data_IF_512888890460
#
_entry.id   IF_512888890460
#
_cell.length_a   1.000
_cell.length_b   1.000
_cell.length_c   1.000
_cell.angle_alpha   90.00
_cell.angle_beta   90.00
_cell.angle_gamma   90.00
#
_symmetry.space_group_name_H-M   'P 1'
#
loop_
_entity.id
_entity.type
_entity.pdbx_description
1 polymer ?
#
# COMPACT_ATOMS: atom_id res chain seq x y z
N UNK A 1 -2.78 -7.10 -32.13
CA UNK A 1 -1.74 -8.65 -32.17
C UNK A 1 -1.43 -8.63 -30.73
N UNK A 2 -1.04 -9.30 -30.01
CA UNK A 2 -0.57 -9.99 -28.69
C UNK A 2 0.89 -9.86 -27.93
N UNK A 3 0.32 -9.41 -26.63
CA UNK A 3 1.48 -8.98 -26.07
C UNK A 3 2.25 -10.70 -26.40
N UNK A 4 3.84 -10.67 -26.51
CA UNK A 4 4.51 -11.45 -26.42
C UNK A 4 4.70 -11.62 -24.98
N UNK A 5 3.51 -12.65 -24.32
CA UNK A 5 4.12 -13.19 -23.06
C UNK A 5 5.27 -14.25 -23.63
N UNK A 6 6.44 -14.13 -22.47
CA UNK A 6 7.67 -15.06 -22.64
C UNK A 6 7.31 -16.19 -22.15
N UNK A 7 7.37 -16.93 -23.01
CA UNK A 7 7.26 -18.60 -22.66
C UNK A 7 8.34 -19.30 -22.10
N UNK A 8 8.50 -19.83 -20.99
CA UNK A 8 9.74 -20.82 -20.96
C UNK A 8 8.73 -22.60 -20.91
N UNK A 9 8.94 -23.07 -21.83
CA UNK A 9 8.28 -24.20 -21.61
C UNK A 9 9.28 -25.41 -21.00
N UNK A 10 8.54 -25.76 -19.70
CA UNK A 10 8.92 -27.23 -19.13
C UNK A 10 8.19 -28.06 -19.43
N UNK A 11 8.50 -29.60 -19.35
CA UNK A 11 7.66 -30.52 -19.72
C UNK A 11 6.38 -30.73 -19.01
N UNK A 12 5.40 -30.75 -19.81
CA UNK A 12 4.33 -31.12 -19.89
C UNK A 12 3.32 -29.42 -20.06
N UNK A 13 3.26 -29.06 -20.80
CA UNK A 13 1.58 -28.56 -21.56
C UNK A 13 1.15 -27.29 -21.26
N UNK A 14 1.03 -27.13 -19.88
CA UNK A 14 0.19 -25.98 -19.54
C UNK A 14 0.84 -24.83 -19.89
N UNK A 15 0.45 -23.62 -20.25
CA UNK A 15 0.84 -22.19 -20.23
C UNK A 15 1.05 -21.71 -18.98
N UNK A 16 1.66 -21.71 -18.22
CA UNK A 16 2.19 -21.27 -17.00
C UNK A 16 2.31 -20.10 -16.72
N UNK A 17 1.16 -19.46 -16.78
CA UNK A 17 1.29 -17.71 -16.45
C UNK A 17 2.61 -17.02 -15.24
N UNK A 18 3.25 -16.49 -15.89
CA UNK A 18 4.48 -15.64 -14.72
C UNK A 18 4.66 -14.34 -14.71
N UNK A 19 4.59 -14.15 -13.44
CA UNK A 19 4.18 -12.63 -12.81
C UNK A 19 5.93 -12.26 -12.33
N UNK A 20 5.79 -11.10 -11.99
CA UNK A 20 7.19 -10.21 -11.26
C UNK A 20 7.22 -10.88 -9.94
N UNK A 21 6.29 -11.39 -9.77
CA UNK A 21 6.88 -12.11 -7.77
C UNK A 21 7.01 -13.63 -7.57
N UNK A 22 7.23 -14.39 -9.46
CA UNK A 22 7.62 -15.92 -9.38
C UNK A 22 9.12 -15.70 -10.30
N UNK A 23 9.43 -14.43 -10.46
CA UNK A 23 10.71 -14.55 -10.66
C UNK A 23 11.97 -14.59 -10.01
N UNK A 24 12.85 -15.05 -9.77
CA UNK A 24 14.31 -15.09 -8.76
C UNK A 24 14.33 -13.75 -8.25
N UNK A 25 14.40 -14.21 -6.44
CA UNK A 25 14.52 -13.11 -5.80
C UNK A 25 15.56 -11.75 -6.35
N UNK A 26 14.87 -10.33 -6.15
CA UNK A 26 16.01 -9.42 -6.44
C UNK A 26 16.26 -8.88 -5.05
N UNK A 27 17.65 -8.56 -4.67
CA UNK A 27 17.99 -7.34 -3.58
C UNK A 27 17.77 -5.75 -3.93
N UNK A 28 17.48 -4.79 -3.50
CA UNK A 28 16.73 -3.39 -3.63
C UNK A 28 18.03 -3.00 -4.41
N UNK A 29 19.73 -3.32 -4.50
CA UNK A 29 20.74 -2.98 -5.04
C UNK A 29 20.64 -3.46 -6.94
N UNK A 30 20.56 -4.38 -6.84
CA UNK A 30 19.78 -5.00 -8.59
C UNK A 30 19.01 -4.65 -9.06
N UNK A 31 17.77 -4.18 -8.12
CA UNK A 31 16.72 -3.57 -8.59
C UNK A 31 16.69 -1.87 -8.96
N UNK A 32 17.49 -1.58 -8.11
CA UNK A 32 17.91 0.08 -8.54
C UNK A 32 19.02 -0.14 -9.74
N UNK A 33 20.23 -1.07 -9.44
CA UNK A 33 21.20 -0.97 -10.89
C UNK A 33 20.40 -1.18 -12.01
N UNK A 34 19.31 -1.75 -12.29
CA UNK A 34 18.87 -1.78 -13.15
C UNK A 34 18.01 -1.19 -13.77
N UNK A 35 17.54 0.36 -13.00
CA UNK A 35 16.37 0.89 -13.14
C UNK A 35 17.31 1.95 -13.94
N UNK A 36 18.80 2.93 -13.19
CA UNK A 36 19.21 3.61 -13.88
C UNK A 36 20.09 3.02 -14.83
N UNK A 37 20.54 1.94 -15.46
CA UNK A 37 20.87 1.62 -16.49
C UNK A 37 19.92 1.61 -17.68
N UNK A 38 18.32 1.29 -17.38
CA UNK A 38 17.27 1.67 -18.37
C UNK A 38 17.25 2.89 -18.69
N UNK A 39 17.40 4.24 -17.72
CA UNK A 39 17.38 5.37 -17.67
C UNK A 39 18.56 5.82 -19.01
N UNK A 40 19.96 5.50 -18.92
CA UNK A 40 21.19 5.92 -19.06
C UNK A 40 21.12 5.41 -20.28
N UNK A 41 20.63 3.97 -20.91
CA UNK A 41 20.26 3.67 -22.14
C UNK A 41 19.20 3.97 -22.78
N UNK A 42 18.33 4.83 -22.51
CA UNK A 42 16.94 5.47 -22.90
C UNK A 42 17.77 7.26 -23.13
N UNK A 43 17.98 7.79 -22.69
CA UNK A 43 18.80 9.03 -22.53
C UNK A 43 20.19 9.16 -24.07
N UNK A 44 20.68 8.34 -23.69
CA UNK A 44 21.78 7.84 -25.24
C UNK A 44 21.07 7.04 -26.30
N UNK A 45 20.10 6.90 -26.59
CA UNK A 45 19.15 6.32 -27.60
C UNK A 45 20.06 5.35 -27.91
N UNK A 46 20.24 4.11 -26.79
CA UNK A 46 20.57 3.18 -26.80
C UNK A 46 20.14 1.82 -26.05
N UNK A 47 18.96 1.94 -25.72
CA UNK A 47 18.01 1.46 -25.15
C UNK A 47 17.51 0.27 -26.23
N UNK A 48 17.96 -1.49 -25.95
CA UNK A 48 17.53 -2.23 -26.54
C UNK A 48 16.17 -3.27 -26.45
N UNK A 49 15.75 -2.75 -24.96
CA UNK A 49 14.60 -3.15 -24.71
C UNK A 49 13.02 -3.21 -25.30
N UNK A 50 11.51 -3.03 -24.68
CA UNK A 50 10.70 -3.11 -25.51
C UNK A 50 10.54 -1.76 -25.55
N UNK A 51 10.02 -0.90 -26.23
CA UNK A 51 10.10 0.31 -27.17
C UNK A 51 8.87 0.55 -27.13
N UNK A 52 7.80 -0.51 -26.99
CA UNK A 52 6.02 -0.18 -27.16
C UNK A 52 5.73 -0.73 -25.36
N UNK A 53 4.61 -0.55 -25.13
CA UNK A 53 4.19 -1.14 -24.15
C UNK A 53 2.32 -0.79 -24.16
N UNK A 54 1.53 -2.12 -24.19
CA UNK A 54 0.16 -2.48 -24.48
C UNK A 54 -0.60 -2.08 -23.16
N UNK A 55 -1.17 -0.96 -22.12
CA UNK A 55 -2.16 -1.33 -21.71
C UNK A 55 -3.30 -2.03 -21.98
N UNK A 56 -4.20 -2.51 -20.23
CA UNK A 56 -5.26 -2.98 -21.19
C UNK A 56 -6.13 -1.99 -21.16
N UNK A 57 -6.27 -0.82 -21.95
CA UNK A 57 -7.16 0.29 -22.58
C UNK A 57 -6.91 -0.34 -24.35
N UNK A 58 -5.68 -0.79 -24.36
CA UNK A 58 -5.42 -0.63 -26.20
C UNK A 58 -4.59 0.02 -26.30
N UNK A 59 -4.44 1.38 -25.86
CA UNK A 59 -3.56 2.39 -26.10
C UNK A 59 -2.02 1.89 -26.37
N UNK A 60 -1.18 2.37 -27.59
CA UNK A 60 -0.05 1.92 -27.69
C UNK A 60 0.80 3.31 -27.34
N UNK A 61 1.95 2.74 -26.24
CA UNK A 61 2.67 3.83 -25.30
C UNK A 61 3.95 3.74 -25.82
N UNK A 62 4.62 4.35 -26.16
CA UNK A 62 5.87 4.40 -26.62
C UNK A 62 6.89 4.94 -24.70
N UNK A 63 8.06 3.32 -25.11
CA UNK A 63 8.80 3.75 -23.90
C UNK A 63 9.91 4.78 -24.45
N UNK A 64 9.98 6.15 -24.05
CA UNK A 64 10.74 7.32 -23.94
C UNK A 64 11.10 7.74 -22.86
N UNK A 65 12.55 8.31 -22.82
CA UNK A 65 12.67 9.20 -21.56
C UNK A 65 12.09 10.21 -20.67
N UNK A 66 11.07 10.90 -21.97
CA UNK A 66 10.01 11.97 -21.27
C UNK A 66 8.73 10.79 -20.24
N UNK A 67 8.56 9.90 -21.20
CA UNK A 67 7.41 9.10 -20.12
C UNK A 67 8.16 8.37 -18.84
N UNK A 68 9.30 8.02 -19.30
CA UNK A 68 9.37 7.07 -17.85
C UNK A 68 9.74 8.08 -16.66
N UNK A 69 9.16 7.87 -15.75
CA UNK A 69 9.35 8.52 -14.42
C UNK A 69 10.33 7.30 -13.24
N UNK A 70 10.55 8.08 -12.41
CA UNK A 70 11.66 8.03 -11.26
C UNK A 70 10.40 7.60 -9.96
N UNK A 71 10.87 6.45 -9.27
CA UNK A 71 9.94 6.60 -7.79
C UNK A 71 10.50 5.78 -7.21
N UNK A 72 10.59 6.38 -6.05
CA UNK A 72 11.16 5.80 -4.78
C UNK A 72 10.19 5.00 -4.13
N UNK A 73 11.09 3.86 -3.89
CA UNK A 73 10.09 3.00 -2.95
C UNK A 73 10.01 2.47 -2.04
N UNK A 74 11.18 3.93 -0.63
CA UNK A 74 11.12 4.09 0.59
C UNK A 74 10.91 5.65 0.64
N UNK A 75 10.43 6.16 2.09
CA UNK A 75 10.91 7.52 2.16
C UNK A 75 12.14 8.05 2.66
N UNK A 76 12.84 9.08 3.01
CA UNK A 76 13.79 9.60 2.62
C UNK A 76 14.80 9.31 3.94
N UNK A 77 14.57 8.36 4.99
CA UNK A 77 15.16 8.06 5.98
C UNK A 77 15.47 6.36 5.87
N UNK A 78 15.27 5.91 4.66
CA UNK A 78 15.50 4.78 3.70
C UNK A 78 16.76 4.83 2.88
N UNK A 79 17.40 3.55 3.27
CA UNK A 79 18.69 3.74 1.49
C UNK A 79 17.75 3.91 0.58
N UNK A 80 17.86 4.86 -0.70
CA UNK A 80 17.46 4.86 -1.85
C UNK A 80 16.81 3.93 -2.98
N UNK A 81 16.14 3.14 -3.22
CA UNK A 81 15.71 2.30 -4.22
C UNK A 81 14.42 3.09 -5.38
N UNK A 82 15.31 3.28 -6.15
CA UNK A 82 14.46 3.75 -7.28
C UNK A 82 13.97 2.66 -8.49
N UNK A 83 12.54 2.52 -8.52
CA UNK A 83 11.76 2.13 -9.76
C UNK A 83 11.41 2.60 -10.52
N UNK A 84 11.31 1.94 -11.99
CA UNK A 84 10.96 3.32 -12.95
C UNK A 84 9.41 2.67 -13.33
N UNK A 85 8.78 3.89 -13.42
CA UNK A 85 6.83 4.40 -13.62
C UNK A 85 7.04 4.32 -15.54
N UNK A 86 5.99 3.78 -15.91
CA UNK A 86 6.17 4.30 -17.27
C UNK A 86 4.41 5.24 -17.13
N UNK A 87 4.32 6.31 -18.07
CA UNK A 87 3.07 6.95 -17.87
C UNK A 87 2.66 7.01 -19.11
N UNK A 88 1.38 7.67 -19.35
CA UNK A 88 1.01 8.21 -20.85
C UNK A 88 1.26 9.14 -21.14
N UNK A 89 1.51 9.41 -22.10
CA UNK A 89 1.98 10.61 -22.74
C UNK A 89 1.36 12.25 -22.56
N UNK A 90 0.03 11.68 -22.85
CA UNK A 90 -1.06 12.60 -22.47
C UNK A 90 -1.45 13.00 -21.24
N UNK A 91 -1.13 12.52 -20.31
CA UNK A 91 -1.29 12.60 -18.72
C UNK A 91 0.24 12.25 -17.66
N UNK A 92 0.82 12.98 -17.67
CA UNK A 92 2.30 12.72 -16.85
C UNK A 92 1.94 12.47 -15.60
N UNK A 93 0.75 11.94 -15.07
CA UNK A 93 -0.08 11.68 -13.96
C UNK A 93 -0.20 10.17 -13.69
N UNK A 94 -0.49 9.63 -15.05
CA UNK A 94 -0.95 8.46 -15.28
C UNK A 94 -0.27 7.03 -15.59
N UNK A 95 0.41 6.35 -14.49
CA UNK A 95 0.60 5.12 -14.45
C UNK A 95 0.07 4.55 -15.14
N UNK A 96 0.98 3.62 -16.28
CA UNK A 96 0.20 2.14 -16.63
C UNK A 96 1.46 1.26 -16.86
N UNK A 97 2.52 1.10 -16.21
CA UNK A 97 3.45 0.23 -15.96
C UNK A 97 4.60 0.19 -15.06
N UNK A 98 4.98 -1.09 -14.23
CA UNK A 98 6.44 -0.52 -13.78
C UNK A 98 7.65 -1.52 -14.51
N UNK A 99 8.52 -0.83 -14.69
CA UNK A 99 9.66 -1.96 -15.14
C UNK A 99 10.65 -2.70 -13.93
N UNK A 100 10.13 -3.95 -13.80
CA UNK A 100 10.39 -4.69 -13.24
C UNK A 100 11.58 -6.07 -14.08
N UNK A 101 12.67 -6.29 -13.64
CA UNK A 101 13.39 -7.43 -13.74
C UNK A 101 13.97 -7.33 -15.19
N UNK A 102 14.15 -5.54 -15.88
CA UNK A 102 14.13 -5.03 -16.86
C UNK A 102 13.11 -5.06 -17.71
N UNK A 103 12.30 -5.73 -17.62
CA UNK A 103 10.59 -5.79 -18.60
C UNK A 103 9.68 -4.48 -17.95
N UNK A 104 8.91 -4.10 -18.60
CA UNK A 104 7.81 -3.75 -18.53
C UNK A 104 6.25 -4.26 -18.26
N UNK A 105 6.13 -4.18 -17.01
CA UNK A 105 4.68 -4.76 -16.10
C UNK A 105 3.26 -3.81 -16.02
N UNK A 106 2.48 -4.75 -16.74
CA UNK A 106 1.59 -4.31 -16.00
C UNK A 106 0.64 -4.24 -14.48
N UNK A 107 0.28 -3.20 -14.00
CA UNK A 107 -0.06 -2.78 -12.71
C UNK A 107 -1.06 -3.63 -12.35
N UNK A 108 -1.23 -4.47 -13.13
CA UNK A 108 -2.60 -5.96 -12.89
C UNK A 108 -1.81 -6.34 -12.72
N UNK A 109 -0.22 -6.78 -13.31
CA UNK A 109 0.37 -8.39 -13.95
C UNK A 109 1.17 -8.52 -12.89
N UNK A 110 1.79 -7.42 -12.06
CA UNK A 110 2.90 -6.91 -10.87
C UNK A 110 1.58 -7.65 -9.74
N UNK A 111 0.29 -7.26 -9.62
CA UNK A 111 -0.49 -7.62 -8.40
C UNK A 111 -0.77 -9.29 -8.54
N UNK A 112 -0.51 -9.90 -9.60
CA UNK A 112 -0.46 -11.38 -9.18
C UNK A 112 0.79 -12.01 -9.42
N UNK A 113 0.29 -13.48 -9.13
CA UNK A 113 1.43 -14.80 -9.09
C UNK A 113 0.56 -15.59 -9.75
N UNK A 114 1.75 -16.10 -10.39
CA UNK A 114 0.99 -18.06 -10.85
C UNK A 114 0.82 -19.09 -9.90
N UNK A 115 0.69 -18.81 -8.57
CA UNK A 115 -0.06 -19.95 -7.17
C UNK A 115 -1.13 -19.53 -7.37
N UNK A 116 -2.28 -20.04 -8.27
CA UNK A 116 -3.47 -19.51 -7.63
C UNK A 116 -3.87 -20.30 -6.66
N UNK A 117 -3.58 -21.20 -5.72
CA UNK A 117 -4.14 -21.34 -4.48
C UNK A 117 -3.29 -20.40 -3.19
N UNK A 118 -2.32 -19.05 -3.74
CA UNK A 118 -2.07 -18.37 -2.91
C UNK A 118 -2.99 -17.26 -2.26
N UNK A 119 -3.27 -17.01 -1.26
CA UNK A 119 -4.97 -16.74 -0.64
C UNK A 119 -4.75 -16.34 0.79
N UNK A 120 -5.34 -15.45 1.34
CA UNK A 120 -5.19 -14.91 2.82
C UNK A 120 -3.95 -13.68 3.13
N UNK A 121 -4.13 -13.85 3.73
CA UNK A 121 -3.01 -12.47 4.99
C UNK A 121 -1.43 -13.31 4.70
N UNK A 122 -0.73 -13.04 4.19
CA UNK A 122 0.54 -13.34 4.14
C UNK A 122 1.62 -12.28 4.62
N UNK A 123 2.72 -12.41 5.18
CA UNK A 123 3.42 -11.55 5.61
C UNK A 123 4.47 -10.85 4.43
N UNK A 124 4.95 -9.78 4.23
CA UNK A 124 5.96 -9.06 3.46
C UNK A 124 7.62 -9.95 4.32
N UNK A 125 7.95 -10.39 3.35
CA UNK A 125 9.49 -11.05 3.31
C UNK A 125 10.78 -10.62 2.29
N UNK A 126 9.79 -10.48 0.71
CA UNK A 126 10.92 -10.55 -0.13
C UNK A 126 10.40 -9.02 -0.88
N UNK A 127 11.69 -8.41 -1.78
CA UNK A 127 12.13 -7.11 -2.38
C UNK A 127 10.18 -7.23 -2.65
N UNK A 128 10.16 -8.11 -3.82
CA UNK A 128 9.00 -8.02 -4.90
C UNK A 128 7.72 -8.02 -3.92
N UNK A 129 7.05 -8.52 -2.65
CA UNK A 129 6.55 -8.16 -2.22
C UNK A 129 6.49 -6.77 -1.57
N UNK A 130 7.32 -6.32 -0.79
CA UNK A 130 7.26 -5.12 -0.65
C UNK A 130 7.05 -4.37 -1.87
N UNK A 131 7.65 -4.04 -3.08
CA UNK A 131 7.14 -3.87 -4.08
C UNK A 131 5.68 -3.81 -4.39
N UNK A 132 4.44 -5.02 -4.42
CA UNK A 132 3.51 -4.93 -4.02
C UNK A 132 2.94 -4.17 -3.24
N UNK A 133 3.54 -4.21 -2.06
CA UNK A 133 2.95 -3.45 -0.70
C UNK A 133 2.45 -2.14 -1.34
N UNK A 134 4.01 -1.37 -1.64
CA UNK A 134 4.52 -0.11 -2.45
C UNK A 134 2.80 -0.19 -3.75
N UNK A 135 2.63 -0.90 -4.30
CA UNK A 135 2.10 -0.71 -5.85
C UNK A 135 0.52 -0.01 -4.95
N UNK A 136 -0.13 -1.05 -3.96
CA UNK A 136 -1.21 -0.94 -3.24
C UNK A 136 -1.18 0.68 -2.83
N UNK A 137 -0.51 0.82 -1.98
CA UNK A 137 -0.37 2.05 -1.15
C UNK A 137 -0.11 3.20 -1.89
N UNK A 138 0.83 3.37 -2.80
CA UNK A 138 1.01 4.97 -3.77
C UNK A 138 0.56 4.85 -4.63
N UNK A 139 0.22 3.86 -5.77
CA UNK A 139 -0.16 3.85 -7.27
C UNK A 139 -1.69 3.55 -6.97
N UNK A 140 -2.08 2.16 -6.37
CA UNK A 140 -3.36 2.05 -6.81
C UNK A 140 -4.28 3.11 -5.54
N UNK A 141 -3.90 3.00 -4.29
CA UNK A 141 -4.87 3.71 -3.69
C UNK A 141 -4.41 5.30 -3.79
N UNK A 142 -3.35 5.41 -3.76
CA UNK A 142 -2.69 7.04 -3.80
C UNK A 142 -3.39 7.35 -5.15
N UNK A 143 -3.51 6.79 -6.10
CA UNK A 143 -3.77 7.48 -7.73
C UNK A 143 -5.32 7.49 -8.60
N UNK A 144 -5.14 5.44 -8.19
CA UNK A 144 -6.45 4.89 -9.16
C UNK A 144 -7.59 5.22 -8.78
N UNK A 145 -7.55 4.76 -7.64
CA UNK A 145 -8.76 4.04 -6.86
C UNK A 145 -8.80 5.33 -4.81
N UNK A 146 -8.16 6.68 -5.59
CA UNK A 146 -8.30 7.54 -4.80
C UNK A 146 -9.63 8.01 -4.10
N UNK A 147 -9.79 7.86 -2.70
CA UNK A 147 -11.63 8.42 -2.65
C UNK A 147 -11.51 10.20 -3.24
N UNK A 148 -12.72 10.16 -3.46
CA UNK A 148 -13.18 11.57 -4.31
C UNK A 148 -13.61 12.65 -2.77
N UNK A 149 -12.94 13.49 -2.51
CA UNK A 149 -12.89 15.20 -1.70
C UNK A 149 -12.12 14.69 -0.41
N UNK A 150 -10.99 13.46 -0.15
CA UNK A 150 -10.18 13.32 1.01
C UNK A 150 -8.80 13.02 0.15
N UNK A 151 -8.36 14.59 1.04
CA UNK A 151 -6.72 14.73 0.96
C UNK A 151 -6.06 13.54 1.97
N UNK A 152 -6.36 12.25 1.70
CA UNK A 152 -5.82 11.29 2.45
C UNK A 152 -4.56 10.88 1.74
N UNK A 153 -3.23 10.53 1.83
CA UNK A 153 -2.44 9.95 1.56
C UNK A 153 -1.61 9.47 2.40
N UNK A 154 -1.55 7.47 1.62
CA UNK A 154 -0.51 6.95 3.00
C UNK A 154 1.21 7.32 2.48
N UNK A 155 1.84 8.23 3.76
CA UNK A 155 3.46 7.73 3.22
C UNK A 155 4.00 6.72 2.65
N UNK A 156 5.26 6.41 1.96
CA UNK A 156 5.91 5.45 1.92
C UNK A 156 6.39 4.88 2.92
N UNK A 157 6.32 3.57 3.09
CA UNK A 157 6.11 2.67 4.27
C UNK A 157 7.86 2.47 4.44
N UNK A 158 8.27 2.33 5.47
CA UNK A 158 10.15 2.39 5.72
C UNK A 158 10.24 0.51 5.45
N UNK A 159 11.87 0.70 5.08
CA UNK A 159 12.31 -0.73 4.14
C UNK A 159 11.63 -1.83 5.78
N UNK A 160 11.72 -1.59 6.58
CA UNK A 160 11.65 -2.30 8.10
C UNK A 160 9.81 -2.55 8.54
N UNK A 161 9.29 -1.58 7.76
CA UNK A 161 7.67 -1.57 8.54
C UNK A 161 7.19 -3.13 7.85
N UNK A 162 6.62 -3.20 9.42
CA UNK A 162 6.25 -4.48 8.98
C UNK A 162 4.31 -4.44 8.43
N UNK A 163 4.35 -5.35 7.58
CA UNK A 163 3.02 -5.49 6.26
C UNK A 163 2.63 -6.55 6.22
N UNK A 164 1.21 -6.25 5.46
CA UNK A 164 0.93 -8.26 5.41
C UNK A 164 0.00 -7.75 3.95
N UNK A 165 -0.07 -8.77 3.33
CA UNK A 165 -0.48 -8.21 2.06
C UNK A 165 -1.53 -9.19 1.72
N UNK A 166 -2.87 -8.87 1.08
CA UNK A 166 -3.93 -9.75 1.29
C UNK A 166 -4.10 -10.66 -0.01
N UNK A 167 -3.82 -11.81 -0.11
CA UNK A 167 -4.22 -12.26 -1.31
C UNK A 167 -5.68 -13.35 -1.55
N UNK A 168 -6.27 -12.80 -2.71
CA UNK A 168 -7.33 -13.92 -2.91
C UNK A 168 -7.15 -14.59 -4.40
N UNK A 169 -6.92 -15.66 -4.74
CA UNK A 169 -6.63 -16.90 -5.82
C UNK A 169 -5.40 -16.24 -6.67
N UNK A 170 -4.41 -16.31 -6.02
CA UNK A 170 -3.08 -15.20 -6.41
C UNK A 170 -3.37 -13.85 -7.02
N UNK A 171 -4.13 -13.09 -6.56
CA UNK A 171 -4.09 -11.72 -6.78
C UNK A 171 -3.66 -10.81 -5.37
N UNK A 172 -3.11 -10.09 -5.54
CA UNK A 172 -2.93 -9.16 -4.43
C UNK A 172 -4.41 -8.21 -4.68
N UNK A 173 -5.15 -8.09 -3.06
CA UNK A 173 -6.24 -7.49 -3.67
C UNK A 173 -6.35 -6.44 -2.39
N UNK A 174 -5.68 -6.62 -1.25
CA UNK A 174 -4.78 -5.21 -0.16
C UNK A 174 -3.99 -5.52 0.67
N UNK A 175 -3.90 -4.61 1.66
CA UNK A 175 -3.03 -4.69 2.84
C UNK A 175 -3.16 -3.98 3.91
N UNK A 176 -2.20 -4.55 5.05
CA UNK A 176 -2.24 -3.49 6.39
C UNK A 176 -0.43 -3.79 6.53
N UNK A 177 0.14 -2.76 7.57
CA UNK A 177 0.86 -2.62 8.13
C UNK A 177 0.77 -2.35 9.78
N UNK A 178 1.88 -2.53 10.54
CA UNK A 178 1.83 -2.26 12.12
C UNK A 178 3.05 -1.33 12.12
N UNK A 179 2.73 -0.37 12.96
CA UNK A 179 3.70 0.19 13.61
C UNK A 179 3.80 -0.43 15.10
N UNK A 180 4.46 -1.41 15.15
CA UNK A 180 5.32 -2.49 16.49
C UNK A 180 4.98 -1.24 17.58
N UNK A 181 5.14 -1.77 19.07
CA UNK A 181 5.38 -0.98 20.41
C UNK A 181 6.82 -1.18 20.19
N UNK A 182 7.38 -0.05 20.41
CA UNK A 182 8.67 -0.05 20.91
C UNK A 182 9.58 0.55 19.47
N UNK A 183 8.63 0.64 18.02
CA UNK A 183 9.33 1.02 17.31
C UNK A 183 9.59 2.61 17.10
N UNK A 184 10.42 3.56 16.29
CA UNK A 184 10.56 5.15 16.49
C UNK A 184 9.03 5.26 15.58
N UNK A 185 8.40 6.66 15.64
CA UNK A 185 7.60 7.26 15.17
C UNK A 185 8.05 7.96 14.06
N UNK A 186 9.43 8.38 13.98
CA UNK A 186 9.74 9.07 13.19
C UNK A 186 11.50 8.83 13.32
N UNK A 187 12.57 9.58 12.46
CA UNK A 187 13.63 9.48 12.26
C UNK A 187 14.28 10.48 13.19
N UNK A 188 13.89 11.85 13.71
CA UNK A 188 14.30 12.90 14.70
C UNK A 188 13.71 13.11 15.59
N UNK A 189 12.36 12.88 16.29
CA UNK A 189 11.95 13.01 17.90
C UNK A 189 12.46 11.90 18.75
N UNK A 190 13.00 10.57 18.46
CA UNK A 190 13.22 9.55 19.35
C UNK A 190 12.22 8.90 20.09
N UNK A 191 11.10 9.44 20.04
CA UNK A 191 9.68 8.87 20.19
C UNK A 191 9.43 7.26 19.65
N UNK A 192 9.26 6.35 20.70
CA UNK A 192 8.79 5.62 20.13
C UNK A 192 7.34 4.65 20.43
N UNK A 193 6.64 4.16 19.78
CA UNK A 193 5.86 4.11 19.81
C UNK A 193 5.16 3.09 20.99
N UNK A 194 3.99 3.58 22.70
CA UNK A 194 4.08 2.60 23.09
C UNK A 194 2.73 1.59 23.60
N UNK A 195 2.41 1.32 22.53
CA UNK A 195 1.18 0.08 21.78
C UNK A 195 1.86 0.27 20.34
N UNK A 196 0.80 -1.42 19.85
CA UNK A 196 0.89 -1.77 18.74
C UNK A 196 -0.15 -1.41 17.79
N UNK A 197 0.22 -0.35 16.67
CA UNK A 197 -0.71 0.12 16.08
C UNK A 197 -0.91 -0.22 14.81
N UNK A 198 -2.46 -0.55 14.26
CA UNK A 198 -2.45 -0.96 12.86
C UNK A 198 -2.82 0.32 12.33
N UNK A 199 -1.80 0.89 11.16
CA UNK A 199 -1.16 1.93 10.65
C UNK A 199 -2.13 2.56 9.27
N UNK A 200 -1.46 1.35 8.53
CA UNK A 200 -2.34 1.79 7.27
C UNK A 200 -3.30 0.05 6.53
N UNK A 201 -4.79 0.46 6.38
CA UNK A 201 -5.18 -0.58 6.02
C UNK A 201 -5.77 -0.08 4.33
N UNK A 202 -6.05 -1.25 3.21
CA UNK A 202 -6.43 -0.70 2.22
C UNK A 202 -6.77 -1.90 1.10
N UNK A 203 -7.81 -1.93 1.05
CA UNK A 203 -8.60 -2.93 0.02
C UNK A 203 -8.78 -2.20 -1.37
N UNK A 204 -8.52 -3.08 -2.42
CA UNK A 204 -9.36 -2.56 -3.72
C UNK A 204 -10.47 -2.76 -3.71
N UNK A 205 -10.95 -1.76 -4.21
CA UNK A 205 -12.56 -0.81 -4.80
C UNK A 205 -13.46 -2.09 -5.32
N UNK A 206 -13.19 -2.81 -6.27
CA UNK A 206 -13.31 -4.02 -6.59
C UNK A 206 -13.56 -5.39 -6.04
N UNK A 207 -12.85 -5.27 -4.71
CA UNK A 207 -12.84 -6.22 -3.96
C UNK A 207 -13.55 -6.10 -2.22
N UNK A 208 -14.18 -4.87 -2.23
CA UNK A 208 -14.62 -3.98 -0.93
C UNK A 208 -16.11 -5.14 -0.91
N UNK A 209 -16.23 -5.17 0.56
CA UNK A 209 -18.16 -5.16 0.67
C UNK A 209 -18.44 -6.59 0.68
N UNK A 210 -16.91 -7.48 0.48
CA UNK A 210 -16.80 -8.58 0.81
C UNK A 210 -15.99 -9.58 2.07
N UNK A 211 -15.92 -8.80 3.12
CA UNK A 211 -15.41 -8.60 4.18
C UNK A 211 -14.32 -8.79 4.55
N UNK A 212 -13.22 -8.40 3.35
CA UNK A 212 -11.28 -8.36 3.85
C UNK A 212 -10.93 -7.45 4.96
N UNK A 213 -11.79 -6.55 4.72
CA UNK A 213 -11.36 -5.28 5.61
C UNK A 213 -11.91 -6.34 7.15
N UNK A 214 -12.63 -6.73 7.54
CA UNK A 214 -12.91 -7.33 8.76
C UNK A 214 -12.13 -8.48 9.27
N UNK A 215 -11.42 -9.38 8.56
CA UNK A 215 -10.37 -10.21 8.01
C UNK A 215 -9.03 -9.51 8.55
N UNK A 216 -8.47 -8.56 8.14
CA UNK A 216 -7.59 -7.66 7.98
C UNK A 216 -7.08 -7.43 9.82
N UNK A 217 -8.82 -6.84 10.41
CA UNK A 217 -8.30 -6.15 11.70
C UNK A 217 -8.67 -7.54 12.59
N UNK A 218 -9.58 -8.52 12.50
CA UNK A 218 -9.21 -9.83 12.93
C UNK A 218 -7.77 -10.27 13.42
N UNK A 219 -7.19 -10.72 12.08
CA UNK A 219 -5.97 -11.18 11.79
C UNK A 219 -4.83 -10.28 12.62
N UNK A 220 -5.08 -8.65 12.46
CA UNK A 220 -4.33 -8.41 13.62
C UNK A 220 -4.68 -8.22 14.99
N UNK A 221 -5.63 -8.38 15.18
CA UNK A 221 -6.14 -8.69 16.69
C UNK A 221 -5.69 -10.13 17.32
N UNK A 222 -5.53 -10.78 16.61
CA UNK A 222 -5.37 -12.04 16.64
C UNK A 222 -3.54 -12.17 16.66
N UNK A 223 -3.24 -11.67 16.25
CA UNK A 223 -1.44 -12.12 16.27
C UNK A 223 -0.87 -11.20 17.28
N UNK A 224 -1.66 -10.12 17.92
CA UNK A 224 -1.00 -10.04 19.24
C UNK A 224 -1.71 -9.56 20.95
N UNK A 225 -1.75 -11.45 20.78
CA UNK A 225 -2.67 -12.24 21.99
C UNK A 225 -2.49 -11.18 23.40
N UNK A 226 -0.95 -11.43 23.74
CA UNK A 226 -0.69 -10.76 24.33
C UNK A 226 -0.81 -9.39 25.37
N UNK A 227 -1.12 -8.51 24.17
CA UNK A 227 -1.05 -7.49 24.44
C UNK A 227 -2.66 -6.67 24.72
N UNK A 228 -2.63 -6.05 26.22
CA UNK A 228 -3.72 -5.51 26.52
C UNK A 228 -4.42 -4.40 25.91
N UNK A 229 -3.63 -3.90 25.46
CA UNK A 229 -4.18 -2.56 24.28
C UNK A 229 -3.37 -2.50 23.04
N UNK A 230 -4.10 -2.33 22.08
CA UNK A 230 -3.82 -2.34 20.75
C UNK A 230 -4.52 -1.12 19.97
N UNK A 231 -3.75 -0.63 18.96
CA UNK A 231 -4.45 1.00 18.67
C UNK A 231 -4.52 0.09 16.83
N UNK A 232 -4.97 1.36 16.23
CA UNK A 232 -5.46 1.91 14.79
C UNK A 232 -5.28 3.39 14.90
N UNK A 233 -4.48 3.95 14.17
CA UNK A 233 -3.87 4.84 13.49
C UNK A 233 -4.85 6.33 13.29
N UNK A 234 -4.77 7.29 14.27
CA UNK A 234 -5.57 8.15 13.75
C UNK A 234 -5.31 9.11 12.76
N UNK A 235 -6.17 9.48 11.60
CA UNK A 235 -7.89 9.58 11.90
C UNK A 235 -8.14 8.20 10.95
N UNK A 236 -9.47 7.37 11.98
CA UNK A 236 -10.07 6.23 11.07
C UNK A 236 -11.05 7.00 10.36
N UNK A 237 -11.10 6.50 8.66
CA UNK A 237 -11.68 6.80 8.30
C UNK A 237 -13.01 6.13 8.63
N UNK A 238 -14.36 6.87 8.14
CA UNK A 238 -15.54 6.15 8.69
C UNK A 238 -16.12 4.68 7.56
N UNK A 239 -15.23 4.42 6.91
CA UNK A 239 -15.52 2.95 6.79
C UNK A 239 -14.80 2.22 7.12
N UNK A 240 -13.55 2.19 7.81
CA UNK A 240 -13.01 1.68 8.90
C UNK A 240 -13.84 2.03 10.32
N UNK A 241 -14.69 3.15 10.84
CA UNK A 241 -15.68 2.91 11.87
C UNK A 241 -16.15 1.81 11.98
N UNK A 242 -16.80 1.84 10.41
CA UNK A 242 -18.50 0.50 10.05
C UNK A 242 -17.21 -0.59 10.47
N UNK A 243 -16.48 -1.49 9.90
CA UNK A 243 -15.37 -2.81 10.27
C UNK A 243 -15.56 -2.90 11.43
N UNK A 244 -14.58 -1.73 12.30
CA UNK A 244 -14.60 -1.84 13.89
C UNK A 244 -16.04 -1.70 14.70
N UNK A 245 -16.79 -1.41 14.01
CA UNK A 245 -18.03 -1.39 15.13
C UNK A 245 -18.76 -3.05 14.88
N UNK A 246 -18.50 -3.30 13.85
CA UNK A 246 -19.11 -4.95 13.29
C UNK A 246 -18.22 -5.60 13.72
N UNK A 247 -16.70 -5.89 13.90
CA UNK A 247 -16.12 -6.31 15.04
C UNK A 247 -16.13 -6.85 16.31
N UNK A 248 -16.48 -5.55 17.03
CA UNK A 248 -16.76 -5.42 18.00
C UNK A 248 -18.15 -5.68 18.79
N UNK A 249 -18.71 -5.99 17.88
CA UNK A 249 -20.66 -6.92 18.08
C UNK A 249 -20.11 -8.03 18.32
N UNK A 250 -19.05 -8.44 17.11
CA UNK A 250 -18.48 -10.28 17.58
C UNK A 250 -18.27 -10.52 18.50
N UNK A 251 -17.28 -9.92 18.99
CA UNK A 251 -15.96 -9.89 19.78
C UNK A 251 -15.68 -9.11 20.85
N UNK A 252 -17.06 -9.69 21.68
CA UNK A 252 -17.17 -8.57 23.36
C UNK A 252 -15.51 -8.30 23.94
N UNK A 253 -15.29 -8.97 24.03
CA UNK A 253 -14.09 -9.17 24.82
C UNK A 253 -12.56 -8.12 23.79
N UNK A 254 -13.18 -8.11 22.91
CA UNK A 254 -11.91 -6.90 22.32
C UNK A 254 -12.36 -5.68 22.48
N UNK A 255 -13.83 -5.05 23.12
CA UNK A 255 -14.11 -3.55 23.45
C UNK A 255 -13.42 -3.04 24.09
N UNK A 256 -13.22 -3.30 25.25
CA UNK A 256 -11.65 -2.71 26.40
C UNK A 256 -10.06 -2.51 25.57
N UNK A 257 -10.28 -3.31 24.68
CA UNK A 257 -9.22 -3.80 23.95
C UNK A 257 -8.31 -2.50 22.75
N UNK A 258 -9.31 -2.37 21.90
CA UNK A 258 -8.92 -1.56 20.56
C UNK A 258 -9.05 0.25 20.97
N UNK A 259 -8.32 0.94 20.28
CA UNK A 259 -8.30 1.83 20.54
C UNK A 259 -7.81 2.76 19.16
N UNK A 260 -8.66 3.95 19.40
CA UNK A 260 -7.80 4.84 18.08
C UNK A 260 -6.93 5.66 18.62
N UNK A 261 -5.49 5.98 17.82
CA UNK A 261 -4.18 6.47 18.89
C UNK A 261 -3.49 6.75 17.51
N UNK A 262 -3.20 8.60 18.39
CA UNK A 262 -2.29 9.39 17.90
C UNK A 262 -0.84 8.95 18.61
N UNK A 263 -0.05 8.84 17.22
CA UNK A 263 1.26 8.63 17.81
C UNK A 263 2.05 9.65 18.88
N UNK A 264 2.67 8.81 19.66
CA UNK A 264 3.28 7.45 20.21
C UNK A 264 1.95 6.58 21.16
N UNK A 265 0.93 7.18 21.07
CA UNK A 265 -0.17 6.41 21.79
C UNK A 265 -0.01 6.24 23.26
N UNK A 266 0.35 7.10 23.86
CA UNK A 266 0.32 7.22 25.07
C UNK A 266 -0.75 7.81 25.60
N UNK A 267 -1.04 7.55 27.41
CA UNK A 267 -2.35 7.61 27.84
C UNK A 267 -3.61 8.43 27.47
N UNK A 268 -2.98 9.94 27.18
CA UNK A 268 -3.92 11.55 26.65
C UNK A 268 -3.57 11.10 24.90
N UNK A 269 -3.21 10.11 24.71
CA UNK A 269 -2.93 10.15 23.02
C UNK A 269 -3.82 8.46 22.18
N UNK A 270 -4.91 8.12 22.72
CA UNK A 270 -6.12 7.27 22.88
C UNK A 270 -6.98 7.15 23.31
N UNK A 271 -8.06 6.94 22.13
CA UNK A 271 -9.26 7.01 22.41
C UNK A 271 -10.12 5.81 22.33
N UNK A 272 -10.60 4.76 23.24
CA UNK A 272 -11.18 3.56 23.25
C UNK A 272 -12.25 3.63 21.92
N UNK A 273 -12.49 2.74 20.80
CA UNK A 273 -13.47 2.87 19.74
C UNK A 273 -14.53 2.64 19.94
N UNK A 274 -15.13 1.44 20.66
CA UNK A 274 -16.45 1.04 21.31
C UNK A 274 -16.90 2.10 21.68
N UNK A 275 -16.13 3.18 22.67
CA UNK A 275 -17.01 3.70 23.87
C UNK A 275 -17.24 4.85 22.43
N UNK A 276 -16.64 5.70 22.04
CA UNK A 276 -16.55 6.54 21.03
C UNK A 276 -17.80 6.43 19.97
N UNK A 277 -17.79 5.05 19.51
CA UNK A 277 -19.37 4.64 18.92
C UNK A 277 -19.80 5.01 19.35
N UNK A 278 -20.36 4.35 20.74
CA UNK A 278 -21.47 4.31 21.44
C UNK A 278 -22.01 5.65 21.63
N UNK A 279 -20.93 6.96 22.12
CA UNK A 279 -21.29 8.36 22.18
C UNK A 279 -21.68 8.71 20.95
N UNK A 280 -21.00 8.40 19.55
CA UNK A 280 -21.70 9.04 18.76
C UNK A 280 -23.22 8.26 18.00
N UNK A 281 -23.68 7.22 18.74
CA UNK A 281 -25.05 6.69 18.49
C UNK A 281 -25.89 7.73 19.40
N UNK A 282 -25.70 8.43 20.57
CA UNK A 282 -26.57 8.53 21.68
C UNK A 282 -26.52 10.40 21.09
N UNK A 283 -25.99 10.87 20.76
CA UNK A 283 -25.23 11.95 20.28
C UNK A 283 -26.59 12.24 18.85
N UNK A 284 -26.37 11.12 17.81
CA UNK A 284 -27.21 11.24 16.76
C UNK A 284 -28.85 10.52 17.17
N UNK A 285 -29.07 10.08 18.38
CA UNK A 285 -30.52 9.59 18.77
C UNK A 285 -31.25 11.34 19.40
N UNK A 286 -30.20 12.62 19.97
CA UNK A 286 -30.92 13.66 20.44
C UNK A 286 -30.13 14.79 19.77
N UNK A 287 -31.10 14.98 18.63
CA UNK A 287 -31.00 16.31 18.08
C UNK A 287 -30.63 17.58 19.03
N UNK A 288 -29.90 18.37 19.93
CA UNK A 288 -29.53 19.76 20.12
C UNK A 288 -28.09 19.98 20.13
N UNK A 289 -27.86 21.25 19.80
CA UNK A 289 -26.90 21.60 19.27
C UNK A 289 -25.61 21.42 19.13
N UNK A 290 -24.83 21.61 18.67
CA UNK A 290 -23.10 21.73 17.95
C UNK A 290 -22.57 22.69 18.63
N UNK A 291 -21.79 21.75 19.86
CA UNK A 291 -20.36 22.49 20.26
C UNK A 291 -19.45 21.73 19.37
N UNK A 292 -17.94 22.64 18.88
CA UNK A 292 -16.76 22.51 18.52
C UNK A 292 -16.21 21.75 18.09
N UNK A 293 -15.96 21.93 16.83
CA UNK A 293 -14.68 21.00 16.19
C UNK A 293 -13.28 21.73 16.88
N UNK A 294 -12.68 19.86 17.43
CA UNK A 294 -10.96 20.91 17.41
C UNK A 294 -10.78 19.51 16.86
N UNK A 295 -10.33 18.98 16.08
CA UNK A 295 -8.64 18.28 15.13
C UNK A 295 -8.95 18.69 13.96
N UNK A 296 -8.62 20.28 13.43
CA UNK A 296 -7.84 19.84 12.59
C UNK A 296 -6.23 21.35 12.76
N UNK A 297 -5.46 20.01 12.15
CA UNK A 297 -3.79 20.63 11.79
C UNK A 297 -3.30 19.39 12.06
N UNK A 298 -3.87 18.29 11.14
CA UNK A 298 -2.21 17.68 10.16
C UNK A 298 -1.43 18.46 9.45
N UNK A 299 -0.27 18.77 9.91
CA UNK A 299 0.66 19.71 9.01
C UNK A 299 0.81 18.60 7.95
N UNK A 300 0.09 19.74 6.99
CA UNK A 300 0.93 19.53 5.61
C UNK A 300 2.09 19.87 5.41
N UNK A 301 2.87 19.24 4.96
CA UNK A 301 3.96 19.45 4.65
C UNK A 301 4.21 18.85 3.42
N UNK A 302 4.05 20.41 2.48
CA UNK A 302 4.58 20.75 0.98
C UNK A 302 5.53 20.81 0.97
N UNK A 303 6.44 19.98 0.41
CA UNK A 303 7.77 20.26 -0.28
C UNK A 303 7.84 20.18 -1.81
N UNK A 304 6.94 21.06 -2.57
CA UNK A 304 7.52 21.36 -4.01
C UNK A 304 8.92 21.05 -4.47
N UNK A 305 9.22 19.93 -4.91
CA UNK A 305 10.29 20.24 -5.75
C UNK A 305 9.97 20.06 -7.21
N UNK A 306 9.95 20.58 -7.84
CA UNK A 306 9.76 21.00 -9.29
C UNK A 306 11.19 21.58 -9.44
N UNK A 307 12.77 20.97 -9.36
CA UNK A 307 13.67 21.36 -10.27
C UNK A 307 13.64 20.31 -11.87
N UNK A 308 12.94 21.19 -12.75
CA UNK A 308 13.96 21.67 -14.19
C UNK A 308 15.29 21.56 -13.58
N UNK A 309 15.90 20.40 -14.31
CA UNK A 309 16.84 20.30 -15.41
C UNK A 309 16.64 19.21 -16.32
#
# INVERSE_FOLDING_TARGET
MRSLMLCFTFAQGEIKEIYPIDLPDLDYRALSSTSENILTSLASNTYEGEHWFIPSNGSKVEVTHDNVGRLQLFGDDDPPCTLLTLHMPADGTQVVALNLHGKWWSLNDVLKTSIKSRSGLVMVQSVMERVILFLLSQIIFGVLEKPSGEEIYFSPHPMREFGKILWHNGEAVGFYTIKKKGSLCDGFTRRSYQLSVLDTVFVRTRWRRSGLALQILADFCKSLPNEEVIGISCPISPSMIKVCSKYLLMHQDQRDRLYEVEAPGGWGQRRNIWLNIQLNRSTNSEALPRFGSGCTNAKAQVRSNVQQQ
#
